data_IF_801801127201
#
_entry.id   IF_801801127201
#
_cell.length_a   1.000
_cell.length_b   1.000
_cell.length_c   1.000
_cell.angle_alpha   90.00
_cell.angle_beta   90.00
_cell.angle_gamma   90.00
#
_symmetry.space_group_name_H-M   'P 1'
#
loop_
_entity.id
_entity.type
_entity.pdbx_description
1 polymer ?
#
# COMPACT_ATOMS: atom_id res chain seq x y z
N UNK A 1 8.07 1.83 -23.16
CA UNK A 1 7.33 0.61 -22.77
C UNK A 1 7.11 0.21 -21.17
N UNK A 2 5.94 1.02 -20.37
CA UNK A 2 5.97 0.58 -19.19
C UNK A 2 5.37 -0.48 -18.56
N UNK A 3 5.55 -1.44 -17.94
CA UNK A 3 5.22 -2.73 -17.56
C UNK A 3 3.71 -2.53 -17.19
N UNK A 4 2.46 -2.53 -18.06
CA UNK A 4 1.07 -3.25 -16.94
C UNK A 4 1.02 -4.45 -17.92
N UNK A 5 0.37 -5.29 -16.96
CA UNK A 5 -0.12 -6.60 -17.62
C UNK A 5 -1.35 -6.14 -18.91
N UNK A 6 -1.52 -6.49 -20.24
CA UNK A 6 -2.77 -5.98 -21.30
C UNK A 6 -3.70 -6.26 -20.47
N UNK A 7 -4.71 -6.07 -20.56
CA UNK A 7 -5.78 -6.31 -19.98
C UNK A 7 -6.58 -6.50 -18.42
N UNK A 8 -5.44 -6.17 -17.14
CA UNK A 8 -5.41 -5.74 -16.15
C UNK A 8 -6.53 -4.82 -15.74
N UNK A 9 -6.41 -3.60 -16.72
CA UNK A 9 -7.69 -2.24 -16.30
C UNK A 9 -8.85 -3.14 -16.48
N UNK A 10 -9.28 -3.81 -17.08
CA UNK A 10 -10.83 -4.53 -17.93
C UNK A 10 -11.11 -5.73 -16.88
N UNK A 11 -10.21 -6.65 -16.29
CA UNK A 11 -10.54 -7.36 -15.06
C UNK A 11 -10.68 -6.70 -14.10
N UNK A 12 -9.53 -5.88 -13.64
CA UNK A 12 -10.70 -5.13 -12.14
C UNK A 12 -11.72 -4.26 -12.22
N UNK A 13 -11.73 -3.50 -12.86
CA UNK A 13 -13.04 -2.52 -13.62
C UNK A 13 -14.41 -3.69 -13.49
N UNK A 14 -14.30 -4.84 -14.10
CA UNK A 14 -15.75 -5.93 -13.90
C UNK A 14 -15.67 -6.84 -13.27
N UNK A 15 -14.81 -7.02 -11.99
CA UNK A 15 -14.37 -7.89 -11.09
C UNK A 15 -14.87 -7.37 -9.85
N UNK A 16 -14.09 -5.83 -9.49
CA UNK A 16 -13.63 -5.63 -8.27
C UNK A 16 -12.40 -6.50 -7.54
N UNK A 17 -11.71 -7.02 -8.45
CA UNK A 17 -10.46 -7.02 -8.36
C UNK A 17 -9.25 -6.24 -7.49
N UNK A 18 -8.62 -5.76 -6.38
CA UNK A 18 -7.72 -5.51 -6.10
C UNK A 18 -6.36 -5.82 -6.74
N UNK A 19 -5.53 -4.74 -7.38
CA UNK A 19 -4.39 -4.72 -7.97
C UNK A 19 -3.19 -3.95 -7.30
N UNK A 20 -2.32 -4.85 -6.73
CA UNK A 20 -1.05 -4.77 -5.74
C UNK A 20 -0.32 -4.36 -7.30
N UNK A 21 0.58 -3.26 -6.94
CA UNK A 21 1.37 -2.96 -7.99
C UNK A 21 2.34 -1.96 -7.63
N UNK A 22 4.04 -2.05 -7.97
CA UNK A 22 4.41 -0.77 -8.14
C UNK A 22 3.90 0.62 -8.64
N UNK A 23 4.48 1.52 -8.83
CA UNK A 23 3.88 2.68 -8.54
C UNK A 23 3.64 2.99 -9.94
N UNK A 24 4.95 2.70 -10.86
CA UNK A 24 4.21 3.10 -11.84
C UNK A 24 3.07 2.61 -12.76
N UNK A 25 2.87 1.24 -12.57
CA UNK A 25 2.26 -0.06 -12.78
C UNK A 25 0.84 0.73 -11.94
N UNK A 26 0.85 1.00 -11.06
CA UNK A 26 -0.44 1.85 -10.51
C UNK A 26 -0.83 3.25 -11.11
N UNK A 27 0.30 4.14 -11.88
CA UNK A 27 -0.25 5.46 -12.32
C UNK A 27 -0.91 4.86 -13.63
N UNK A 28 -0.28 3.89 -13.85
CA UNK A 28 -0.81 3.67 -15.80
C UNK A 28 -2.52 3.28 -15.90
N UNK A 29 -2.46 2.23 -14.58
CA UNK A 29 -4.13 2.50 -14.34
C UNK A 29 -4.87 2.74 -13.42
N UNK A 30 -4.58 3.55 -13.07
CA UNK A 30 -5.13 4.80 -12.80
C UNK A 30 -5.26 5.53 -13.92
N UNK A 31 -4.79 5.61 -14.59
CA UNK A 31 -5.09 6.59 -16.12
C UNK A 31 -5.81 6.05 -16.87
N UNK A 32 -5.71 4.79 -17.23
CA UNK A 32 -6.71 3.69 -17.15
C UNK A 32 -8.49 3.82 -17.02
N UNK A 33 -8.55 4.49 -15.43
CA UNK A 33 -9.84 4.62 -15.06
C UNK A 33 -10.24 3.45 -14.02
N UNK A 34 -9.17 2.93 -13.39
CA UNK A 34 -9.60 1.92 -12.52
C UNK A 34 -9.29 2.90 -11.50
N UNK A 35 -11.09 2.64 -10.65
CA UNK A 35 -11.05 2.69 -9.22
C UNK A 35 -10.03 3.03 -8.58
N UNK A 36 -9.97 3.69 -7.80
CA UNK A 36 -8.90 4.01 -6.64
C UNK A 36 -8.58 3.14 -5.54
N UNK A 37 -9.82 2.90 -4.63
CA UNK A 37 -10.43 1.51 -4.14
C UNK A 37 -9.42 0.29 -4.33
N UNK A 38 -9.30 0.14 -5.51
CA UNK A 38 -8.88 -0.82 -6.35
C UNK A 38 -7.38 -1.24 -6.45
N UNK A 39 -6.73 -0.14 -6.01
CA UNK A 39 -5.08 -0.15 -6.66
C UNK A 39 -4.62 0.18 -5.83
N UNK A 40 -3.68 -0.51 -4.87
CA UNK A 40 -3.01 -0.96 -4.12
C UNK A 40 -1.14 -0.64 -4.08
N UNK A 41 -0.42 0.77 -4.18
CA UNK A 41 0.68 1.18 -4.80
C UNK A 41 1.86 -0.09 -3.38
N UNK A 42 2.81 -0.61 -3.60
CA UNK A 42 3.95 -1.35 -3.27
C UNK A 42 5.29 -0.69 -3.56
N UNK A 43 6.28 -0.60 -2.43
CA UNK A 43 7.55 -0.69 -2.48
C UNK A 43 8.45 -1.45 -2.14
N UNK A 44 8.23 -2.63 -1.64
CA UNK A 44 8.87 -3.50 -1.47
C UNK A 44 9.54 -3.65 0.22
N UNK A 45 8.29 -3.87 0.84
CA UNK A 45 8.17 -3.88 2.52
C UNK A 45 6.98 -4.46 3.01
N UNK A 46 6.15 -4.46 2.07
CA UNK A 46 4.60 -4.83 2.48
C UNK A 46 4.19 -6.16 2.55
N UNK A 47 3.92 -6.77 3.96
CA UNK A 47 3.02 -7.67 4.11
C UNK A 47 1.04 -7.46 3.93
N UNK A 48 0.96 -7.65 2.90
CA UNK A 48 -0.75 -7.26 2.54
C UNK A 48 -1.67 -8.56 3.09
N UNK A 49 -2.39 -8.31 3.56
CA UNK A 49 -3.41 -8.99 3.77
C UNK A 49 -4.68 -9.13 2.63
N UNK A 50 -4.86 -10.36 2.62
CA UNK A 50 -6.26 -10.84 0.94
C UNK A 50 -7.42 -11.21 1.55
N UNK A 51 -8.09 -10.30 0.90
CA UNK A 51 -9.61 -10.81 1.72
C UNK A 51 -10.44 -11.18 0.52
N UNK A 52 -11.61 -12.29 0.60
CA UNK A 52 -12.83 -12.30 -0.23
C UNK A 52 -13.10 -11.29 -0.56
N UNK A 53 -14.14 -10.82 -1.92
CA UNK A 53 -15.02 -9.62 -2.43
C UNK A 53 -16.29 -9.77 -1.13
N UNK A 54 -16.73 -10.74 -0.68
CA UNK A 54 -17.69 -10.85 0.36
C UNK A 54 -17.34 -10.12 1.61
N UNK A 55 -15.64 -10.37 1.97
CA UNK A 55 -15.75 -9.59 3.14
C UNK A 55 -15.42 -8.48 3.46
N UNK A 56 -15.03 -7.90 1.96
CA UNK A 56 -15.03 -5.98 1.55
C UNK A 56 -16.39 -5.83 1.19
N UNK A 57 -17.46 -6.51 0.99
CA UNK A 57 -18.35 -6.04 0.94
C UNK A 57 -19.45 -5.80 2.12
N UNK A 58 -19.34 -6.89 2.51
CA UNK A 58 -19.78 -6.74 4.74
C UNK A 58 -19.13 -5.54 5.37
N UNK A 59 -18.14 -5.90 5.33
CA UNK A 59 -17.55 -4.30 5.55
C UNK A 59 -18.06 -3.81 5.83
N UNK A 60 -18.33 -2.93 4.50
CA UNK A 60 -18.77 -1.50 3.77
C UNK A 60 -20.03 -1.64 4.51
N UNK A 61 -20.90 -3.02 4.38
CA UNK A 61 -22.13 -2.71 4.97
C UNK A 61 -22.28 -2.88 6.15
N UNK A 62 -21.37 -2.91 7.13
CA UNK A 62 -20.77 -2.82 8.70
C UNK A 62 -21.42 -4.16 9.45
N UNK A 63 -21.26 -5.17 8.55
CA UNK A 63 -21.65 -6.38 9.21
C UNK A 63 -20.45 -6.87 9.76
N UNK A 64 -19.23 -6.94 9.80
CA UNK A 64 -17.87 -7.49 10.19
C UNK A 64 -17.25 -6.44 10.54
N UNK A 65 -16.41 -6.47 11.52
CA UNK A 65 -15.38 -5.78 12.15
C UNK A 65 -14.57 -5.06 10.69
N UNK A 66 -14.16 -3.77 11.19
CA UNK A 66 -12.98 -3.27 10.25
C UNK A 66 -12.13 -2.82 10.88
N UNK A 67 -11.02 -3.50 10.52
CA UNK A 67 -9.52 -3.00 10.92
C UNK A 67 -9.09 -1.62 10.96
N UNK A 68 -8.58 -1.04 12.32
CA UNK A 68 -8.02 -0.10 12.33
C UNK A 68 -7.76 1.36 10.70
N UNK A 69 -8.20 2.10 10.82
CA UNK A 69 -7.73 3.10 9.40
C UNK A 69 -7.71 4.25 9.54
N UNK A 70 -6.88 4.83 8.81
CA UNK A 70 -7.05 6.54 8.97
C UNK A 70 -8.58 7.49 8.59
N UNK A 71 -8.97 8.17 9.01
CA UNK A 71 -10.23 8.97 9.01
C UNK A 71 -10.04 9.06 7.42
N UNK A 72 -11.25 8.76 6.72
CA UNK A 72 -11.06 8.85 5.15
C UNK A 72 -11.39 7.69 4.07
N UNK A 73 -10.07 6.86 4.65
CA UNK A 73 -9.10 5.23 4.11
C UNK A 73 -10.80 4.87 3.70
N UNK A 74 -10.77 4.45 2.49
CA UNK A 74 -11.81 2.57 2.72
C UNK A 74 -11.70 1.69 3.73
N UNK A 75 -13.06 1.51 4.03
CA UNK A 75 -13.20 0.15 4.88
C UNK A 75 -12.10 -1.10 4.57
N UNK A 76 -11.91 -1.62 5.40
CA UNK A 76 -10.99 -3.43 5.12
C UNK A 76 -11.59 -3.93 6.05
N UNK A 77 -11.79 -4.87 5.94
CA UNK A 77 -11.72 -6.41 6.74
C UNK A 77 -10.89 -6.69 7.94
N UNK A 78 -11.15 -6.23 9.15
CA UNK A 78 -9.99 -6.94 10.33
C UNK A 78 -9.47 -8.21 9.86
N UNK A 79 -8.13 -7.73 10.29
CA UNK A 79 -6.95 -9.14 9.50
C UNK A 79 -7.08 -10.48 9.73
N UNK A 80 -7.85 -10.56 10.58
CA UNK A 80 -8.51 -12.16 10.94
C UNK A 80 -9.29 -12.71 10.12
N UNK A 81 -9.76 -11.80 9.18
CA UNK A 81 -10.48 -12.64 7.82
C UNK A 81 -9.76 -12.29 6.34
N UNK A 82 -8.39 -12.22 6.88
CA UNK A 82 -7.52 -12.86 5.90
C UNK A 82 -7.25 -14.43 5.08
N UNK A 83 -7.90 -14.21 3.69
CA UNK A 83 -7.77 -15.80 3.10
C UNK A 83 -6.19 -16.21 2.87
N UNK A 84 -5.58 -15.11 2.89
CA UNK A 84 -3.92 -15.17 2.20
C UNK A 84 -3.08 -13.69 2.53
N UNK A 85 -1.94 -13.87 2.41
CA UNK A 85 -0.95 -12.81 2.32
C UNK A 85 -0.28 -12.77 0.97
N UNK A 86 0.04 -11.37 0.79
CA UNK A 86 1.60 -11.33 -0.43
C UNK A 86 2.75 -10.14 0.59
N UNK A 87 3.69 -10.60 0.17
CA UNK A 87 4.62 -10.12 0.61
C UNK A 87 5.28 -9.67 -0.33
N UNK A 88 5.66 -8.31 -0.17
CA UNK A 88 6.27 -7.82 -1.37
C UNK A 88 7.70 -7.02 -0.84
N UNK A 89 8.35 -7.58 -1.82
CA UNK A 89 9.88 -7.03 -1.24
C UNK A 89 10.47 -6.47 -2.78
N UNK A 90 11.41 -5.42 -2.94
CA UNK A 90 12.06 -4.83 -3.38
C UNK A 90 13.17 -5.69 -4.39
N UNK A 91 13.07 -5.82 -5.77
CA UNK A 91 13.33 -6.61 -6.48
C UNK A 91 15.46 -6.98 -6.29
N UNK A 92 14.93 -8.48 -6.12
CA UNK A 92 16.60 -8.63 -5.52
C UNK A 92 17.74 -8.33 -6.12
N UNK A 93 17.68 -7.46 -7.12
CA UNK A 93 18.54 -6.50 -8.23
C UNK A 93 19.54 -6.02 -7.15
N UNK A 94 18.84 -5.80 -5.64
CA UNK A 94 19.28 -4.30 -5.03
C UNK A 94 20.34 -5.43 -4.04
N UNK A 95 19.41 -6.52 -3.33
CA UNK A 95 20.40 -7.40 -2.68
C UNK A 95 21.50 -7.93 -2.76
N UNK A 96 22.37 -7.14 -4.30
CA UNK A 96 23.84 -8.01 -3.93
C UNK A 96 24.91 -7.45 -3.45
N UNK A 97 25.23 -7.28 -2.08
CA UNK A 97 26.48 -6.80 -1.89
C UNK A 97 27.55 -8.08 -1.86
N UNK A 98 28.29 -7.38 -3.24
CA UNK A 98 29.62 -8.21 -3.00
C UNK A 98 29.82 -9.69 -4.04
N UNK A 99 30.91 -10.05 -4.48
CA UNK A 99 31.68 -10.91 -5.16
C UNK A 99 30.88 -12.09 -5.56
N UNK A 100 30.43 -12.46 -4.51
CA UNK A 100 29.36 -14.08 -4.37
C UNK A 100 27.43 -13.70 -4.06
N UNK A 101 27.38 -12.62 -4.09
CA UNK A 101 25.74 -12.40 -4.19
C UNK A 101 24.80 -13.11 -3.16
N UNK A 102 25.35 -13.16 -2.13
CA UNK A 102 24.65 -13.46 -0.95
C UNK A 102 24.32 -11.98 0.22
N UNK A 103 22.86 -12.14 0.44
CA UNK A 103 22.54 -11.23 1.89
C UNK A 103 23.71 -11.85 2.60
N UNK A 104 23.84 -10.50 3.92
CA UNK A 104 24.67 -11.02 5.14
C UNK A 104 23.47 -11.89 5.77
N UNK A 105 24.22 -12.59 6.39
CA UNK A 105 23.58 -13.59 7.12
C UNK A 105 22.80 -12.99 8.86
N UNK A 106 23.48 -11.61 8.79
CA UNK A 106 22.65 -10.76 9.79
C UNK A 106 22.35 -9.32 9.26
N UNK A 107 21.41 -8.99 9.96
CA UNK A 107 21.58 -7.59 9.35
C UNK A 107 21.21 -6.91 10.56
N UNK A 108 21.98 -5.81 11.09
CA UNK A 108 21.67 -5.49 12.93
C UNK A 108 21.08 -4.22 12.67
N UNK A 109 19.64 -4.42 12.91
CA UNK A 109 19.19 -2.66 12.98
C UNK A 109 18.96 -2.36 14.45
N UNK A 110 20.10 -2.01 15.26
CA UNK A 110 20.14 -1.36 16.19
C UNK A 110 19.28 -1.38 17.57
N UNK A 111 17.92 -1.22 16.49
CA UNK A 111 16.70 -0.60 17.93
C UNK A 111 15.78 -1.73 17.15
N UNK A 112 15.21 -2.29 18.95
CA UNK A 112 14.28 -3.78 18.56
C UNK A 112 12.58 -2.99 18.64
N UNK A 113 12.02 -2.68 18.27
CA UNK A 113 11.02 -2.57 18.20
C UNK A 113 10.10 -3.89 19.13
N UNK A 114 9.81 -3.25 20.91
CA UNK A 114 8.61 -4.96 20.96
C UNK A 114 7.25 -4.33 21.31
N UNK A 115 6.54 -5.28 21.78
CA UNK A 115 5.09 -5.23 21.74
C UNK A 115 4.33 -6.17 20.11
N UNK A 116 3.34 -6.79 20.24
CA UNK A 116 2.67 -7.13 19.10
C UNK A 116 2.16 -6.58 17.83
N UNK A 117 2.79 -6.35 17.08
CA UNK A 117 2.77 -5.61 15.79
C UNK A 117 1.62 -6.65 14.77
N UNK A 118 0.56 -6.59 14.47
CA UNK A 118 -0.20 -7.34 13.44
C UNK A 118 1.47 -7.73 12.40
N UNK A 119 0.69 -8.96 12.63
CA UNK A 119 1.88 -9.37 11.12
C UNK A 119 1.65 -8.66 9.62
N UNK A 120 0.73 -7.97 9.64
CA UNK A 120 0.61 -7.05 8.54
C UNK A 120 1.16 -5.78 9.03
N UNK A 121 1.14 -5.23 9.37
CA UNK A 121 1.83 -4.04 10.01
C UNK A 121 3.42 -4.01 8.89
N UNK A 122 3.28 -2.75 7.77
CA UNK A 122 4.38 -2.70 6.96
C UNK A 122 3.91 -1.23 6.55
N UNK A 123 4.75 -0.90 5.22
CA UNK A 123 5.25 -0.06 4.60
C UNK A 123 4.12 0.40 3.48
N UNK A 124 3.06 -0.51 3.42
CA UNK A 124 1.45 0.26 2.83
C UNK A 124 0.60 0.68 4.26
N UNK A 125 1.13 1.01 5.55
CA UNK A 125 0.27 1.77 6.72
C UNK A 125 0.57 2.90 6.33
N UNK A 126 1.59 3.20 6.15
CA UNK A 126 2.84 4.47 5.65
C UNK A 126 2.55 5.12 4.31
N UNK A 127 2.14 4.22 3.41
CA UNK A 127 1.71 4.83 2.32
C UNK A 127 -0.18 5.09 2.53
N UNK A 128 -0.79 4.41 3.12
CA UNK A 128 -2.44 4.77 3.47
C UNK A 128 -1.76 6.14 4.70
N UNK A 129 -1.14 6.55 5.13
CA UNK A 129 -0.87 7.32 6.08
C UNK A 129 -0.27 8.99 5.61
N UNK A 130 0.31 8.51 4.76
CA UNK A 130 0.75 9.75 3.74
C UNK A 130 -0.39 10.34 2.57
N UNK A 131 -1.09 8.74 2.05
CA UNK A 131 -2.10 9.06 0.44
C UNK A 131 -3.31 9.71 1.48
N UNK A 132 -4.09 9.15 2.57
CA UNK A 132 -4.80 9.87 3.68
C UNK A 132 -5.02 10.52 4.68
N UNK A 133 -3.74 10.99 5.36
CA UNK A 133 -3.59 12.05 6.33
C UNK A 133 -3.11 12.79 5.39
N UNK A 134 -1.62 13.09 5.58
CA UNK A 134 -0.81 14.32 4.78
C UNK A 134 -1.13 14.76 4.03
N UNK A 135 -1.27 13.85 2.63
CA UNK A 135 -2.38 14.52 1.23
C UNK A 135 -3.28 15.06 1.28
N UNK A 136 -3.54 14.96 2.58
CA UNK A 136 -5.60 15.05 2.99
C UNK A 136 -5.62 16.37 3.96
N UNK A 137 -4.67 16.75 4.22
CA UNK A 137 -4.62 17.68 5.42
C UNK A 137 -5.68 18.47 5.62
N UNK A 138 -5.76 19.55 4.20
CA UNK A 138 -6.40 20.20 4.10
C UNK A 138 -8.08 19.96 4.20
N UNK A 139 -8.27 18.52 4.22
CA UNK A 139 -9.60 18.40 4.27
C UNK A 139 -9.80 17.85 5.37
N UNK A 140 -8.74 17.26 6.45
CA UNK A 140 -8.96 16.81 7.85
C UNK A 140 -9.34 17.51 8.51
N UNK A 141 -8.00 18.97 8.65
CA UNK A 141 -7.48 19.89 9.64
C UNK A 141 -8.89 20.39 9.93
N UNK A 142 -9.55 20.94 10.48
CA UNK A 142 -10.76 22.05 10.83
C UNK A 142 -9.87 23.62 10.63
N UNK A 143 -10.76 24.04 10.42
CA UNK A 143 -10.56 25.61 9.51
C UNK A 143 -9.84 26.32 10.35
N UNK A 144 -10.40 26.51 11.94
CA UNK A 144 -10.21 27.04 13.21
C UNK A 144 -8.77 26.47 13.29
N UNK A 145 -8.03 25.58 13.08
CA UNK A 145 -6.70 24.91 13.16
C UNK A 145 -5.79 24.77 12.19
N UNK A 146 -6.26 26.02 11.28
CA UNK A 146 -5.19 26.03 10.25
C UNK A 146 -4.41 27.16 10.16
N UNK A 147 -2.98 26.99 11.36
CA UNK A 147 -2.26 28.22 11.57
C UNK A 147 -1.37 28.07 9.70
N UNK A 148 -0.64 29.44 9.74
CA UNK A 148 0.27 29.85 8.45
C UNK A 148 1.08 28.84 8.03
N UNK A 149 1.58 27.82 9.30
CA UNK A 149 2.16 26.29 9.10
C UNK A 149 1.91 25.29 8.22
N UNK A 150 0.42 25.09 8.93
CA UNK A 150 -0.85 23.77 8.17
C UNK A 150 -1.06 24.15 7.02
N UNK A 151 -1.32 26.05 6.66
CA UNK A 151 -1.88 26.07 5.70
C UNK A 151 -0.38 26.13 4.25
N UNK A 152 0.69 26.45 4.47
CA UNK A 152 1.98 26.53 3.78
C UNK A 152 2.19 25.30 3.30
N UNK A 153 1.68 24.17 4.21
CA UNK A 153 2.19 22.88 3.86
C UNK A 153 1.05 22.13 3.16
N UNK A 154 -0.16 22.14 3.43
CA UNK A 154 -1.31 22.23 2.33
C UNK A 154 -0.73 22.41 1.11
N UNK A 155 -0.78 24.05 0.66
CA UNK A 155 -0.24 24.77 -0.67
C UNK A 155 1.03 23.33 -1.11
N UNK A 156 1.59 23.27 -0.30
CA UNK A 156 2.93 23.07 -0.93
C UNK A 156 2.88 20.97 -1.44
N UNK A 157 1.73 20.05 -0.46
CA UNK A 157 1.58 18.97 -0.61
C UNK A 157 0.57 18.92 -1.80
N UNK A 158 -0.06 20.05 -2.24
CA UNK A 158 -0.79 20.19 -3.36
C UNK A 158 -1.17 20.61 -4.66
N UNK A 159 0.64 21.05 -4.37
CA UNK A 159 1.43 21.70 -5.89
C UNK A 159 1.44 20.64 -6.90
N UNK A 160 0.52 20.67 -8.03
CA UNK A 160 0.65 19.41 -8.72
C UNK A 160 1.85 19.95 -10.19
N UNK A 161 2.17 21.45 -9.98
CA UNK A 161 2.75 21.75 -11.25
C UNK A 161 4.72 22.18 -10.79
N UNK A 162 4.86 22.15 -9.84
CA UNK A 162 6.28 22.63 -9.09
C UNK A 162 6.70 21.76 -8.20
N UNK A 163 5.75 21.23 -7.17
CA UNK A 163 6.35 20.42 -5.77
C UNK A 163 5.44 19.04 -6.50
N UNK A 164 5.16 17.99 -7.54
CA UNK A 164 4.79 17.01 -7.49
C UNK A 164 5.23 16.12 -7.17
N UNK A 165 4.67 15.83 -6.00
CA UNK A 165 5.01 14.40 -5.08
C UNK A 165 3.83 13.20 -4.92
N UNK A 166 4.52 12.00 -5.11
CA UNK A 166 3.84 10.89 -5.45
C UNK A 166 4.02 9.87 -3.89
N UNK A 167 2.79 9.56 -3.22
CA UNK A 167 2.94 8.82 -2.24
C UNK A 167 3.40 7.90 -1.99
N UNK A 168 3.57 6.95 -3.44
CA UNK A 168 4.50 5.67 -3.19
C UNK A 168 6.14 5.89 -3.96
N UNK A 169 6.74 4.79 -3.97
CA UNK A 169 7.90 4.99 -4.31
C UNK A 169 7.77 3.96 -5.97
N UNK A 170 8.84 3.86 -6.93
CA UNK A 170 8.79 2.89 -8.15
C UNK A 170 9.90 1.78 -7.77
N UNK A 171 9.57 0.74 -8.11
CA UNK A 171 10.85 -0.24 -8.74
C UNK A 171 10.30 -1.44 -9.32
N UNK A 172 11.41 -2.12 -9.23
CA UNK A 172 10.90 -3.84 -9.76
C UNK A 172 10.63 -4.61 -8.35
N UNK A 173 9.82 -5.46 -7.88
CA UNK A 173 9.18 -5.92 -7.26
C UNK A 173 9.20 -7.54 -7.30
N UNK A 174 9.66 -7.86 -6.38
CA UNK A 174 9.18 -9.34 -6.25
C UNK A 174 8.06 -9.74 -5.26
N UNK A 175 7.13 -10.71 -5.39
CA UNK A 175 5.52 -10.70 -4.83
C UNK A 175 5.97 -12.81 -4.57
N UNK A 176 5.62 -12.53 -3.26
CA UNK A 176 5.24 -14.30 -2.99
C UNK A 176 3.76 -14.32 -1.40
N UNK A 177 2.97 -15.17 -2.24
CA UNK A 177 1.89 -15.19 -1.76
C UNK A 177 1.97 -16.26 -0.87
N UNK A 178 1.17 -16.22 0.90
CA UNK A 178 1.05 -16.89 1.51
C UNK A 178 -0.06 -17.08 1.77
N UNK A 179 -0.61 -19.03 1.74
CA UNK A 179 -2.29 -19.57 1.79
C UNK A 179 -1.56 -20.02 3.65
N UNK A 180 -2.04 -19.89 3.95
CA UNK A 180 -1.84 -19.95 5.59
C UNK A 180 -0.47 -19.52 6.12
N UNK A 181 -0.11 -19.47 7.79
CA UNK A 181 1.31 -19.10 7.81
C UNK A 181 2.27 -19.73 8.00
N UNK A 182 2.14 -20.81 7.19
CA UNK A 182 3.43 -21.65 7.09
C UNK A 182 3.24 -22.77 5.41
N UNK A 183 2.54 -21.41 4.46
CA UNK A 183 2.78 -22.05 3.39
C UNK A 183 3.26 -20.61 2.02
N UNK A 184 4.26 -21.33 1.77
CA UNK A 184 4.95 -19.58 0.82
C UNK A 184 4.45 -20.71 -0.81
N UNK A 185 3.61 -19.62 -1.64
CA UNK A 185 4.08 -20.04 -3.37
C UNK A 185 4.54 -19.16 -3.67
N UNK A 186 5.42 -19.47 -4.30
CA UNK A 186 6.14 -18.14 -5.41
C UNK A 186 5.38 -18.09 -6.49
#
# INVERSE_FOLDING_TARGET
>A
MHGSLPGADRIAKKTGAIIIANGEAINVLWGANVPEEQLIPVAGGERIPLFLKLDRDRVSAGEIEAAPGVPGAPLRPHDRFAVMSVHVWPSLHCFMPGEQGHPPEIIDTLTEYTGEPSPYTCTIDMTNGIKYGLLRLGEIVPEEHKDPGILAMIEYVNDRERHVFSHFDGGHLAFNSLIYPNKTLF
#
